data_IF_958167811908
#
_entry.id   IF_958167811908
#
_cell.length_a   1.000
_cell.length_b   1.000
_cell.length_c   1.000
_cell.angle_alpha   90.00
_cell.angle_beta   90.00
_cell.angle_gamma   90.00
#
_symmetry.space_group_name_H-M   'P 1'
#
loop_
_entity.id
_entity.type
_entity.pdbx_description
1 polymer ?
#
# COMPACT_ATOMS: atom_id res chain seq x y z
N UNK A 1 24.82 -12.87 10.20
CA UNK A 1 24.93 -12.26 10.84
C UNK A 1 23.61 -11.06 10.14
N UNK A 2 22.51 -11.15 10.66
CA UNK A 2 20.94 -10.46 10.51
C UNK A 2 21.27 -8.61 11.30
N UNK A 3 21.40 -8.15 10.38
CA UNK A 3 21.38 -6.80 10.97
C UNK A 3 20.00 -6.33 10.45
N UNK A 4 19.40 -5.60 11.29
CA UNK A 4 17.92 -4.99 11.57
C UNK A 4 18.61 -3.44 11.59
N UNK A 5 17.86 -2.78 10.21
CA UNK A 5 17.75 -1.46 9.83
C UNK A 5 17.34 -0.97 10.05
N UNK A 6 16.97 0.46 10.44
CA UNK A 6 15.23 1.21 10.39
C UNK A 6 15.14 2.20 8.89
N UNK A 7 14.16 2.46 9.01
CA UNK A 7 13.79 3.66 7.87
C UNK A 7 12.99 4.65 8.31
N UNK A 8 13.46 5.65 8.90
CA UNK A 8 12.57 6.88 8.95
C UNK A 8 11.81 7.12 8.24
N UNK A 9 10.00 7.46 9.02
CA UNK A 9 8.96 8.24 7.76
C UNK A 9 9.34 9.36 7.46
N UNK A 10 8.87 9.76 6.66
CA UNK A 10 9.51 11.21 6.06
C UNK A 10 8.75 12.19 7.07
N UNK A 11 7.61 12.06 7.81
CA UNK A 11 6.97 12.84 9.14
C UNK A 11 7.30 11.85 10.38
N UNK A 12 7.23 12.65 11.13
CA UNK A 12 7.81 11.52 12.44
C UNK A 12 6.09 11.70 13.18
N UNK A 13 4.54 12.14 12.51
CA UNK A 13 3.50 12.06 13.32
C UNK A 13 2.27 10.88 12.31
N UNK A 14 3.17 10.04 11.58
CA UNK A 14 2.46 9.71 11.08
C UNK A 14 2.35 7.98 11.70
N UNK A 15 1.04 7.92 11.69
CA UNK A 15 0.55 6.73 13.25
C UNK A 15 0.35 5.82 12.22
N UNK A 16 -0.39 5.87 11.41
CA UNK A 16 -1.24 4.95 10.14
C UNK A 16 -0.64 4.93 8.67
N UNK A 17 0.29 4.22 8.77
CA UNK A 17 0.72 3.93 7.53
C UNK A 17 1.20 2.41 7.03
N UNK A 18 1.22 2.37 5.78
CA UNK A 18 0.70 1.22 4.93
C UNK A 18 2.03 1.00 3.80
N UNK A 19 2.70 0.03 4.13
CA UNK A 19 4.03 -0.25 2.98
C UNK A 19 3.43 -0.82 2.08
N UNK A 20 3.53 -0.32 0.64
CA UNK A 20 3.47 -0.79 -1.06
C UNK A 20 4.51 -0.94 -1.90
N UNK A 21 4.07 -1.87 -2.58
CA UNK A 21 4.92 -1.81 -3.68
C UNK A 21 4.93 -0.84 -4.88
N UNK A 22 5.58 0.22 -5.43
CA UNK A 22 5.71 0.98 -6.31
C UNK A 22 5.51 0.29 -7.68
N UNK A 23 5.26 1.23 -8.57
CA UNK A 23 5.19 0.55 -9.91
C UNK A 23 6.06 0.17 -10.93
N UNK A 24 7.36 1.29 -10.13
CA UNK A 24 9.38 0.63 -10.32
C UNK A 24 9.37 0.16 -9.86
N UNK A 25 8.72 -0.89 -8.74
CA UNK A 25 9.40 -2.12 -7.84
C UNK A 25 10.17 -1.46 -6.64
N UNK A 26 9.57 -0.02 -6.41
CA UNK A 26 10.43 0.50 -5.04
C UNK A 26 9.67 0.30 -4.04
N UNK A 27 10.15 0.62 -2.98
CA UNK A 27 9.50 0.53 -1.12
C UNK A 27 8.74 1.76 -1.31
N UNK A 28 7.42 1.88 -1.55
CA UNK A 28 6.47 2.86 -1.32
C UNK A 28 5.93 2.53 -0.09
N UNK A 29 5.25 3.83 0.44
CA UNK A 29 3.89 3.66 1.64
C UNK A 29 2.77 4.95 1.67
N UNK A 30 1.87 4.41 1.53
CA UNK A 30 0.81 5.43 1.88
C UNK A 30 0.46 5.89 3.43
N UNK A 31 0.01 6.81 3.70
CA UNK A 31 -0.56 7.22 5.01
C UNK A 31 -1.74 8.40 4.48
N UNK A 32 -2.73 8.57 5.32
CA UNK A 32 -4.10 9.62 5.34
C UNK A 32 -3.31 10.46 6.15
N UNK A 33 -3.52 11.60 6.13
CA UNK A 33 -3.21 13.03 7.32
C UNK A 33 -4.27 13.95 6.93
N UNK A 34 -5.46 14.40 7.72
CA UNK A 34 -6.76 15.27 8.09
C UNK A 34 -7.55 14.13 6.54
N UNK A 35 -7.65 15.15 5.63
CA UNK A 35 -8.11 14.26 4.52
C UNK A 35 -7.56 13.63 2.99
N UNK A 36 -6.57 13.96 2.90
CA UNK A 36 -5.69 13.66 2.45
C UNK A 36 -5.20 12.47 1.93
N UNK A 37 -4.59 11.56 0.75
CA UNK A 37 -4.01 10.44 0.85
C UNK A 37 -2.83 10.77 0.36
N UNK A 38 -1.43 10.42 1.11
CA UNK A 38 -0.10 10.72 0.80
C UNK A 38 0.50 9.47 0.40
N UNK A 39 0.91 9.42 -0.54
CA UNK A 39 1.37 8.25 -1.55
C UNK A 39 3.14 8.58 -1.55
N UNK A 40 4.14 7.81 -0.96
CA UNK A 40 5.92 8.43 -1.35
C UNK A 40 6.43 6.99 -1.98
N UNK A 41 7.75 7.31 -2.68
CA UNK A 41 8.56 6.27 -3.01
C UNK A 41 9.98 5.93 -2.29
N UNK A 42 10.44 5.40 -2.38
CA UNK A 42 11.86 5.10 -1.38
C UNK A 42 12.77 5.36 -2.36
N UNK A 43 13.46 6.55 -2.84
CA UNK A 43 14.16 6.70 -4.22
C UNK A 43 15.99 6.43 -3.96
N UNK A 44 16.74 6.49 -4.16
CA UNK A 44 17.91 6.38 -4.56
C UNK A 44 18.73 7.67 -5.04
N UNK A 45 18.87 8.92 -4.56
CA UNK A 45 19.70 10.21 -5.41
C UNK A 45 20.60 9.78 -5.68
N UNK A 46 21.50 11.12 -6.30
CA UNK A 46 22.22 10.91 -7.12
C UNK A 46 23.92 10.58 -6.53
N UNK A 47 24.06 10.97 -4.88
CA UNK A 47 24.78 10.73 -4.26
C UNK A 47 24.55 8.80 -3.46
N UNK A 48 24.01 7.76 -3.85
CA UNK A 48 23.59 6.93 -3.72
C UNK A 48 22.75 6.43 -2.27
N UNK A 49 22.65 7.95 -1.78
CA UNK A 49 21.29 7.71 -0.86
C UNK A 49 19.71 7.50 -0.89
N UNK A 50 19.51 6.71 -0.05
CA UNK A 50 18.07 6.65 -0.21
C UNK A 50 16.99 7.17 0.73
N UNK A 51 16.07 7.81 -0.24
CA UNK A 51 15.25 9.11 0.56
C UNK A 51 14.18 9.22 0.23
N UNK A 52 12.69 9.54 0.96
CA UNK A 52 11.28 9.07 0.49
C UNK A 52 11.53 10.23 -0.37
N UNK A 53 10.24 10.66 -1.28
CA UNK A 53 9.60 10.95 -2.46
C UNK A 53 8.54 11.10 -2.34
N UNK A 54 8.02 12.26 -2.39
CA UNK A 54 6.34 12.29 -2.48
C UNK A 54 5.82 12.39 -4.13
N UNK A 55 5.44 10.66 -4.00
CA UNK A 55 4.71 10.35 -5.91
C UNK A 55 3.39 11.42 -5.78
N UNK A 56 2.53 11.56 -5.04
CA UNK A 56 1.10 11.76 -4.94
C UNK A 56 0.35 12.41 -3.96
N UNK A 57 -0.67 13.51 -4.42
CA UNK A 57 -1.56 13.66 -3.41
C UNK A 57 -2.96 13.69 -3.79
N UNK A 58 -3.60 12.77 -2.89
CA UNK A 58 -5.31 12.39 -3.51
C UNK A 58 -6.21 13.03 -2.31
N UNK A 59 -7.29 14.12 -1.83
CA UNK A 59 -7.78 13.76 -1.95
C UNK A 59 -9.40 12.70 -1.27
N UNK A 60 -9.17 12.46 -0.40
CA UNK A 60 -9.76 11.13 0.25
C UNK A 60 -11.20 11.77 0.02
N UNK A 61 -12.20 12.78 0.47
CA UNK A 61 -13.22 12.99 0.81
C UNK A 61 -13.72 13.47 -0.87
N UNK A 62 -13.21 12.71 -2.00
CA UNK A 62 -13.66 13.20 -3.72
C UNK A 62 -13.75 11.71 -3.74
N UNK A 63 -13.23 10.60 -2.90
CA UNK A 63 -13.38 9.17 -3.64
C UNK A 63 -13.69 8.89 -2.31
N UNK A 64 -13.85 8.82 -1.51
CA UNK A 64 -14.24 7.56 -0.31
C UNK A 64 -15.61 8.43 0.55
N UNK A 65 -16.73 7.59 0.31
CA UNK A 65 -17.71 8.44 1.30
C UNK A 65 -16.90 8.22 3.22
N UNK A 66 -17.23 9.58 3.54
CA UNK A 66 -16.82 9.15 5.07
C UNK A 66 -18.05 9.61 5.78
N UNK A 67 -18.35 8.93 6.84
CA UNK A 67 -19.85 9.16 7.73
C UNK A 67 -20.18 10.21 8.35
N UNK A 68 -19.05 10.87 8.56
CA UNK A 68 -18.96 12.62 9.70
C UNK A 68 -17.52 12.88 9.35
N UNK A 69 -17.14 13.96 9.32
CA UNK A 69 -16.13 14.81 9.86
C UNK A 69 -15.28 14.21 10.60
N UNK A 70 -15.31 13.59 11.52
CA UNK A 70 -15.10 13.51 12.73
C UNK A 70 -14.47 11.81 12.70
N UNK A 71 -14.99 11.15 12.11
CA UNK A 71 -14.44 9.81 11.69
C UNK A 71 -13.31 9.85 10.83
N UNK A 72 -12.67 9.24 11.06
CA UNK A 72 -10.72 9.55 10.66
C UNK A 72 -10.76 7.90 9.68
N UNK A 73 -10.17 8.18 8.24
CA UNK A 73 -9.84 7.32 7.53
C UNK A 73 -8.75 6.78 7.76
N UNK A 74 -8.42 5.62 7.61
CA UNK A 74 -7.01 4.97 7.98
C UNK A 74 -6.90 3.82 6.69
N UNK A 75 -5.49 4.24 6.32
CA UNK A 75 -4.96 3.14 5.20
C UNK A 75 -4.41 2.05 6.00
N UNK A 76 -5.07 0.46 6.15
CA UNK A 76 -4.72 -0.36 6.49
C UNK A 76 -4.54 -1.64 5.99
N UNK A 77 -4.11 -1.31 4.39
CA UNK A 77 -3.46 -2.32 3.97
C UNK A 77 -3.52 -2.11 2.45
N UNK A 78 -2.27 -2.79 1.70
CA UNK A 78 -2.19 -2.81 0.45
C UNK A 78 -2.18 -4.57 -0.25
N UNK A 79 -2.22 -4.10 -1.79
CA UNK A 79 -2.08 -5.61 -2.12
C UNK A 79 -0.92 -5.57 -3.04
N UNK A 80 0.06 -6.42 -2.95
CA UNK A 80 1.68 -5.94 -3.55
C UNK A 80 1.48 -6.17 -5.54
N UNK A 81 2.34 -5.63 -5.83
CA UNK A 81 1.71 -6.20 -7.43
C UNK A 81 0.95 -5.37 -8.25
N UNK A 82 -0.21 -4.81 -7.63
CA UNK A 82 -1.39 -4.24 -8.25
C UNK A 82 -1.83 -2.78 -8.21
N UNK A 83 -0.85 -1.94 -7.03
CA UNK A 83 -1.39 -0.66 -7.19
C UNK A 83 -2.99 -0.45 -5.97
N UNK A 84 -2.88 -1.00 -5.30
CA UNK A 84 -4.40 -0.98 -4.80
C UNK A 84 -3.93 -1.18 -3.23
N UNK A 85 -4.64 0.10 -2.23
CA UNK A 85 -4.97 0.14 -0.71
C UNK A 85 -6.21 0.08 -0.60
N UNK A 86 -6.49 -0.54 0.86
CA UNK A 86 -7.32 -0.33 1.80
C UNK A 86 -7.29 0.75 2.86
N UNK A 87 -8.50 1.13 2.77
CA UNK A 87 -8.80 2.49 3.65
C UNK A 87 -10.11 1.94 4.52
N UNK A 88 -10.09 1.97 5.47
CA UNK A 88 -10.86 1.84 6.87
C UNK A 88 -11.68 3.29 6.76
N UNK A 89 -13.35 3.63 6.62
CA UNK A 89 -13.95 4.64 7.14
C UNK A 89 -15.15 4.20 8.26
N UNK A 90 -15.57 5.15 8.78
CA UNK A 90 -16.66 4.96 9.52
C UNK A 90 -17.98 4.07 8.66
N UNK A 91 -18.10 4.09 7.24
CA UNK A 91 -19.18 3.69 6.52
C UNK A 91 -18.79 2.14 5.65
N UNK A 92 -17.30 1.74 5.90
CA UNK A 92 -16.90 0.52 6.00
C UNK A 92 -15.10 0.66 5.19
N UNK A 93 -14.85 -0.66 4.65
CA UNK A 93 -13.81 -0.66 3.89
C UNK A 93 -13.79 -0.70 2.72
N UNK A 94 -12.90 -0.06 1.73
CA UNK A 94 -12.89 0.24 0.59
C UNK A 94 -11.11 0.03 -0.07
N UNK A 95 -11.48 -1.10 -1.09
CA UNK A 95 -10.28 -0.89 -1.85
C UNK A 95 -10.27 0.27 -2.70
N UNK A 96 -9.19 0.47 -3.27
CA UNK A 96 -8.68 2.24 -3.57
C UNK A 96 -7.58 1.49 -4.90
N UNK A 97 -8.32 1.78 -6.25
CA UNK A 97 -6.71 1.26 -7.24
C UNK A 97 -6.21 2.58 -7.08
N UNK A 98 -4.93 3.04 -7.03
CA UNK A 98 -4.67 4.34 -6.98
C UNK A 98 -4.25 5.36 -8.32
N UNK A 99 -4.17 4.29 -9.20
CA UNK A 99 -3.89 4.75 -10.78
C UNK A 99 -5.13 5.75 -11.64
N UNK A 100 -6.22 4.45 -11.22
CA UNK A 100 -6.96 4.75 -11.88
C UNK A 100 -8.35 5.15 -11.10
N UNK A 101 -8.04 5.61 -9.80
CA UNK A 101 -8.39 6.31 -8.93
C UNK A 101 -10.23 5.57 -8.46
N UNK A 102 -10.48 4.43 -9.14
CA UNK A 102 -11.74 3.90 -8.75
C UNK A 102 -11.54 3.28 -7.13
N UNK A 103 -12.85 3.47 -6.84
CA UNK A 103 -12.89 3.07 -5.04
C UNK A 103 -14.03 1.75 -5.60
N UNK A 104 -14.10 0.45 -4.24
CA UNK A 104 -15.03 -0.84 -4.20
C UNK A 104 -15.19 -0.66 -3.20
N UNK A 105 -16.47 -0.37 -2.10
CA UNK A 105 -16.62 -1.15 -1.21
C UNK A 105 -16.43 -2.26 -1.06
N UNK A 106 -16.04 -2.85 -0.10
CA UNK A 106 -15.19 -4.79 0.03
C UNK A 106 -15.84 -5.21 1.19
N UNK A 107 -16.06 -4.35 2.62
CA UNK A 107 -16.81 -4.67 3.86
C UNK A 107 -17.52 -4.07 3.99
N UNK A 108 -18.37 -3.76 5.21
CA UNK A 108 -18.97 -2.85 5.68
C UNK A 108 -18.81 -2.33 6.84
N UNK A 109 -19.31 -1.51 8.00
CA UNK A 109 -18.51 -0.74 8.97
C UNK A 109 -17.98 -1.72 9.97
N UNK A 110 -16.41 -1.37 10.33
CA UNK A 110 -15.88 -1.99 11.27
C UNK A 110 -15.09 -1.79 12.18
N UNK A 111 -14.04 -2.51 13.40
CA UNK A 111 -12.93 -2.21 12.78
C UNK A 111 -11.29 -2.88 12.67
N UNK A 112 -10.72 -2.11 11.41
CA UNK A 112 -10.26 -3.06 10.33
C UNK A 112 -8.18 -2.57 11.12
N UNK A 113 -7.53 -3.20 11.50
CA UNK A 113 -6.52 -2.67 11.81
C UNK A 113 -5.42 -3.59 10.67
N UNK A 114 -5.92 -3.98 10.24
CA UNK A 114 -4.62 -4.07 8.90
C UNK A 114 -5.47 -5.27 8.03
N UNK A 115 -5.38 -5.13 6.88
CA UNK A 115 -6.05 -6.05 5.30
C UNK A 115 -4.60 -6.66 4.59
N UNK A 116 -4.48 -8.34 5.04
CA UNK A 116 -3.47 -8.92 4.51
C UNK A 116 -4.11 -9.50 3.19
N UNK A 117 -3.90 -8.65 2.15
CA UNK A 117 -4.51 -9.79 0.85
C UNK A 117 -3.84 -10.55 0.39
N UNK A 118 -4.42 -12.11 -0.04
CA UNK A 118 -4.10 -13.13 -0.40
C UNK A 118 -4.03 -13.27 -1.92
N UNK A 119 -3.02 -12.88 -2.74
CA UNK A 119 -2.61 -12.96 -4.07
C UNK A 119 -2.81 -14.08 -5.06
N UNK A 120 -1.60 -15.22 -4.40
CA UNK A 120 -1.34 -16.07 -5.11
C UNK A 120 -1.30 -17.68 -3.70
N UNK A 121 -1.20 -18.88 -4.35
CA UNK A 121 -1.47 -20.00 -3.87
C UNK A 121 -0.03 -20.59 -4.48
N UNK A 122 1.12 -20.99 -3.36
CA UNK A 122 2.45 -21.63 -3.87
C UNK A 122 1.55 -22.74 -3.74
N UNK A 123 1.27 -23.75 -4.61
CA UNK A 123 0.88 -25.16 -5.20
C UNK A 123 2.55 -25.52 -5.30
N UNK A 124 2.87 -26.23 -4.91
CA UNK A 124 4.23 -27.12 -5.14
C UNK A 124 3.61 -28.29 -6.34
N UNK A 125 3.57 -28.11 -7.23
CA UNK A 125 3.25 -28.79 -8.38
C UNK A 125 4.32 -30.41 -7.84
N UNK A 126 2.77 -31.42 -7.82
CA UNK A 126 3.33 -32.81 -7.31
C UNK A 126 4.11 -33.24 -8.37
N UNK A 127 5.37 -33.08 -8.47
CA UNK A 127 6.50 -33.79 -9.25
C UNK A 127 5.89 -33.42 -10.61
N UNK A 128 6.66 -32.76 -11.36
CA UNK A 128 6.92 -32.64 -12.88
C UNK A 128 8.17 -31.81 -13.02
N UNK A 129 9.21 -32.60 -12.63
CA UNK A 129 11.10 -32.49 -13.28
C UNK A 129 10.30 -32.25 -14.94
N UNK A 130 10.18 -31.11 -15.31
CA UNK A 130 10.66 -30.50 -16.36
C UNK A 130 11.75 -29.39 -16.23
N UNK A 131 13.20 -30.30 -16.78
CA UNK A 131 14.35 -30.15 -17.15
C UNK A 131 15.01 -29.14 -18.00
N UNK A 132 15.75 -28.51 -17.47
CA UNK A 132 16.61 -27.42 -18.24
C UNK A 132 16.53 -27.98 -20.04
N UNK A 133 16.46 -27.31 -20.64
CA UNK A 133 17.24 -27.46 -21.96
C UNK A 133 17.39 -25.87 -22.63
N UNK A 134 18.80 -25.87 -21.95
CA UNK A 134 19.76 -24.91 -23.13
C UNK A 134 19.21 -25.10 -24.95
N UNK A 135 19.31 -23.15 -25.10
CA UNK A 135 19.72 -23.55 -26.97
C UNK A 135 18.64 -23.03 -27.18
N UNK A 136 18.59 -21.97 -28.33
CA UNK A 136 19.72 -21.08 -28.76
C UNK A 136 20.29 -19.99 -28.29
#
# INVERSE_FOLDING_TARGET
>A
MNCISTIDPPSPHLYAITLMEMENGSLGFACIVSSSLYVWSREVNSEGAAEWVQCSVIELEKMVPVANQNDKAAVVGSAEGVGVIFVSTGVGLFAVELRSRRVKKVQQPGVYFSVLPYMSFYTPDRGTLLSLARTH
#
